data_IF_729984585672
#
_entry.id   IF_729984585672
#
_cell.length_a   1.000
_cell.length_b   1.000
_cell.length_c   1.000
_cell.angle_alpha   90.00
_cell.angle_beta   90.00
_cell.angle_gamma   90.00
#
_symmetry.space_group_name_H-M   'P 1'
#
loop_
_entity.id
_entity.type
_entity.pdbx_description
1 polymer ?
#
# COMPACT_ATOMS: atom_id res chain seq x y z
N UNK A 1 6.33 10.74 -10.69
CA UNK A 1 4.70 11.61 -10.24
C UNK A 1 4.69 10.63 -8.55
N UNK A 2 5.02 11.01 -7.62
CA UNK A 2 4.43 10.46 -6.50
C UNK A 2 2.86 10.47 -5.90
N UNK A 3 2.40 9.20 -5.76
CA UNK A 3 0.78 9.17 -4.96
C UNK A 3 0.75 9.61 -3.77
N UNK A 4 -0.08 10.09 -3.56
CA UNK A 4 -0.77 10.73 -2.25
C UNK A 4 -2.34 10.40 -2.17
N UNK A 5 -2.32 10.72 -0.71
CA UNK A 5 -3.82 10.61 -0.21
C UNK A 5 -5.20 10.68 -1.16
N UNK A 6 -4.81 12.08 -1.80
CA UNK A 6 -5.94 12.36 -2.23
C UNK A 6 -6.12 12.26 -4.14
N UNK A 7 -4.78 11.61 -4.47
CA UNK A 7 -4.25 11.56 -6.22
C UNK A 7 -3.96 10.07 -6.30
N UNK A 8 -4.02 8.70 -6.19
CA UNK A 8 -3.66 7.67 -6.11
C UNK A 8 -3.99 6.93 -7.37
N UNK A 9 -3.60 5.79 -7.41
CA UNK A 9 -4.46 4.90 -8.63
C UNK A 9 -5.81 4.40 -8.02
N UNK A 10 -6.87 3.81 -9.41
CA UNK A 10 -8.21 3.39 -9.11
C UNK A 10 -8.47 1.90 -8.42
N UNK A 11 -7.08 1.44 -8.61
CA UNK A 11 -6.98 0.20 -7.94
C UNK A 11 -6.89 -0.05 -6.09
N UNK A 12 -6.38 0.94 -5.61
CA UNK A 12 -6.10 2.04 -4.66
C UNK A 12 -7.72 2.15 -3.73
N UNK A 13 -8.60 2.64 -4.68
CA UNK A 13 -9.51 3.39 -3.87
C UNK A 13 -10.78 2.29 -3.15
N UNK A 14 -11.05 1.29 -3.39
CA UNK A 14 -11.18 0.11 -2.41
C UNK A 14 -10.95 -0.07 -0.96
N UNK A 15 -9.92 0.06 -0.98
CA UNK A 15 -8.66 -0.05 0.54
C UNK A 15 -9.36 0.54 0.98
N UNK A 16 -9.45 0.25 2.80
CA UNK A 16 -9.30 0.99 3.53
C UNK A 16 -8.39 1.92 4.21
N UNK A 17 -8.80 3.52 4.93
CA UNK A 17 -7.86 4.52 4.36
C UNK A 17 -6.40 4.46 4.74
N UNK A 18 -6.43 3.63 5.88
CA UNK A 18 -4.82 3.29 6.77
C UNK A 18 -4.57 1.95 5.75
N UNK A 19 -4.34 1.55 5.22
CA UNK A 19 -4.61 -0.02 4.35
C UNK A 19 -3.73 0.95 2.98
N UNK A 20 -4.98 1.89 2.53
CA UNK A 20 -4.41 2.91 1.24
C UNK A 20 -3.02 3.91 1.34
N UNK A 21 -3.08 4.32 2.97
CA UNK A 21 -1.81 4.99 3.20
C UNK A 21 -0.67 3.95 3.21
N UNK A 22 -0.74 2.92 3.95
CA UNK A 22 0.77 2.50 3.60
C UNK A 22 0.89 1.91 2.39
N UNK A 23 -0.42 1.31 1.27
CA UNK A 23 0.11 0.80 0.14
C UNK A 23 0.61 2.28 -0.56
N UNK A 24 0.18 3.40 -0.61
CA UNK A 24 1.06 4.86 -1.26
C UNK A 24 2.19 4.52 -1.04
N UNK A 25 2.65 4.90 0.54
CA UNK A 25 4.53 4.44 1.08
C UNK A 25 4.95 3.74 -0.19
N UNK A 26 4.71 2.54 0.23
CA UNK A 26 5.18 0.88 -0.46
C UNK A 26 5.46 1.37 -1.71
N UNK A 27 4.27 1.50 -2.50
CA UNK A 27 4.44 2.42 -4.33
C UNK A 27 5.56 3.15 -4.48
N UNK A 28 5.50 4.50 -3.75
CA UNK A 28 6.22 5.43 -4.26
C UNK A 28 7.72 5.28 -3.81
N UNK A 29 7.79 4.18 -2.71
CA UNK A 29 9.64 3.65 -2.54
C UNK A 29 9.73 2.59 -3.44
N UNK A 30 8.74 2.03 -4.49
CA UNK A 30 8.78 0.61 -5.40
C UNK A 30 9.10 1.81 -6.98
N UNK A 31 8.68 3.10 -6.68
CA UNK A 31 8.62 4.04 -8.23
C UNK A 31 10.17 4.71 -8.18
N UNK A 32 10.87 4.74 -6.59
CA UNK A 32 11.98 5.56 -6.63
C UNK A 32 13.40 4.22 -6.83
N UNK A 33 12.83 3.27 -6.25
CA UNK A 33 13.82 2.31 -7.10
C UNK A 33 14.15 1.64 -8.48
N UNK A 34 13.32 2.76 -9.17
CA UNK A 34 13.27 2.13 -10.59
C UNK A 34 12.58 0.95 -11.01
N UNK A 35 11.49 0.83 -10.06
CA UNK A 35 10.91 -0.45 -10.50
C UNK A 35 10.13 0.10 -12.15
N UNK A 36 10.11 -1.07 -13.16
CA UNK A 36 10.18 -0.26 -14.57
C UNK A 36 8.47 0.14 -14.70
N UNK A 37 7.65 -0.80 -14.38
CA UNK A 37 6.13 -0.78 -14.50
C UNK A 37 5.50 -0.68 -13.44
N UNK A 38 4.70 0.34 -13.57
CA UNK A 38 3.87 1.16 -12.62
C UNK A 38 2.43 0.00 -12.48
N UNK A 39 2.30 -0.59 -12.90
CA UNK A 39 1.25 -1.70 -12.75
C UNK A 39 1.64 -3.19 -12.02
N UNK A 40 3.09 -3.03 -11.93
CA UNK A 40 3.82 -4.46 -10.52
C UNK A 40 3.90 -2.98 -9.33
N UNK A 41 4.23 -2.32 -9.77
CA UNK A 41 4.12 -1.11 -8.37
C UNK A 41 3.15 -1.43 -7.74
N UNK A 42 1.89 -0.89 -8.44
CA UNK A 42 0.66 -0.79 -7.72
C UNK A 42 0.39 -2.15 -7.28
N UNK A 43 0.42 -3.02 -8.16
CA UNK A 43 0.04 -4.61 -7.40
C UNK A 43 0.61 -5.57 -6.09
N UNK A 44 2.22 -4.61 -6.08
CA UNK A 44 2.88 -5.37 -5.13
C UNK A 44 2.36 -4.30 -3.68
N UNK A 45 2.49 -3.09 -4.36
CA UNK A 45 2.11 -2.15 -2.70
C UNK A 45 0.72 -2.94 -2.36
N UNK A 46 -0.34 -2.99 -3.23
CA UNK A 46 -1.17 -3.28 -2.60
C UNK A 46 -1.54 -4.50 -2.33
N UNK A 47 -0.99 -5.97 -2.42
CA UNK A 47 -0.56 -7.14 -1.57
C UNK A 47 0.50 -6.45 -0.25
N UNK A 48 1.79 -5.91 -0.52
CA UNK A 48 2.19 -5.76 1.00
C UNK A 48 1.46 -5.01 1.63
N UNK A 49 0.75 -3.75 1.51
CA UNK A 49 0.31 -3.21 2.80
C UNK A 49 -1.43 -4.05 3.08
N UNK A 50 -1.64 -5.04 2.38
CA UNK A 50 -2.87 -5.75 2.85
C UNK A 50 -1.84 -6.92 4.00
N UNK A 51 -0.78 -7.30 3.43
CA UNK A 51 -0.32 -8.16 4.27
C UNK A 51 0.65 -7.61 6.07
N UNK A 52 0.67 -6.54 5.56
CA UNK A 52 1.13 -5.05 6.69
C UNK A 52 -0.38 -5.28 7.90
N UNK A 53 -1.44 -4.65 7.07
CA UNK A 53 -2.61 -4.51 7.51
C UNK A 53 -2.85 -5.98 8.48
N UNK A 54 -2.88 -6.87 8.01
CA UNK A 54 -3.28 -8.69 8.91
C UNK A 54 -2.26 -8.56 10.26
N UNK A 55 -1.22 -8.34 9.88
CA UNK A 55 -0.21 -8.86 10.53
C UNK A 55 -0.80 -7.81 11.93
N UNK A 56 -1.07 -6.22 11.95
CA UNK A 56 -1.26 -5.15 13.05
C UNK A 56 -2.65 -6.02 13.28
N UNK A 57 -3.47 -6.64 12.57
CA UNK A 57 -4.44 -6.67 13.27
C UNK A 57 -4.68 -8.05 13.92
N UNK A 58 -3.81 -8.88 13.89
CA UNK A 58 -3.34 -10.19 15.00
C UNK A 58 -2.77 -9.57 16.21
N UNK A 59 -1.38 -8.43 15.99
CA UNK A 59 -0.76 -7.98 17.16
C UNK A 59 -1.67 -7.57 18.00
N UNK A 60 -2.48 -6.56 17.38
CA UNK A 60 -3.73 -6.31 18.56
C UNK A 60 -4.10 -6.77 19.00
N UNK A 61 -4.33 -7.76 18.53
CA UNK A 61 -5.55 -9.01 19.06
C UNK A 61 -4.18 -9.96 20.49
N UNK A 62 -3.40 -9.69 20.32
CA UNK A 62 -2.42 -10.69 21.27
C UNK A 62 -2.23 -9.92 22.60
N UNK A 63 -2.14 -8.52 22.35
CA UNK A 63 -1.93 -7.57 23.37
C UNK A 63 -3.24 -6.97 24.29
N UNK A 64 -4.46 -7.88 23.92
CA UNK A 64 -5.34 -7.15 24.64
C UNK A 64 -5.82 -8.63 25.76
#
# INVERSE_FOLDING_TARGET
MVWNQTHFPAAMRSLPPSVRAKAIEIANSLLEQEVPDKKEAISTSIYEARAWARQRFVESRQVA
#
